data_IF_272778402143
#
_entry.id   IF_272778402143
#
_cell.length_a   1.000
_cell.length_b   1.000
_cell.length_c   1.000
_cell.angle_alpha   90.00
_cell.angle_beta   90.00
_cell.angle_gamma   90.00
#
_symmetry.space_group_name_H-M   'P 1'
#
loop_
_entity.id
_entity.type
_entity.pdbx_description
1 polymer ?
#
# COMPACT_ATOMS: atom_id res chain seq x y z
N UNK A 1 -1.93 -6.54 -14.75
CA UNK A 1 -1.55 -7.06 -13.55
C UNK A 1 -1.11 -8.61 -13.45
N UNK A 2 -2.05 -9.33 -14.40
CA UNK A 2 -1.67 -10.80 -14.62
C UNK A 2 -0.15 -10.91 -14.39
N UNK A 3 0.45 -10.94 -14.79
CA UNK A 3 1.78 -10.96 -15.69
C UNK A 3 2.87 -10.99 -14.24
N UNK A 4 2.50 -9.37 -13.22
CA UNK A 4 3.09 -9.02 -12.27
C UNK A 4 3.33 -10.06 -11.26
N UNK A 5 1.88 -10.46 -10.84
CA UNK A 5 1.38 -11.83 -9.89
C UNK A 5 1.74 -12.86 -10.52
N UNK A 6 2.28 -13.15 -11.58
CA UNK A 6 2.92 -14.75 -12.08
C UNK A 6 4.17 -14.28 -11.65
N UNK A 7 4.92 -13.48 -12.26
CA UNK A 7 6.68 -13.64 -11.38
C UNK A 7 6.26 -13.17 -9.65
N UNK A 8 5.55 -12.69 -9.32
CA UNK A 8 5.83 -12.72 -7.98
C UNK A 8 5.29 -14.00 -7.07
N UNK A 9 4.78 -15.27 -7.74
CA UNK A 9 4.45 -16.60 -7.25
C UNK A 9 5.75 -17.61 -7.76
N UNK A 10 5.58 -17.02 -8.92
CA UNK A 10 7.11 -18.02 -9.13
C UNK A 10 8.20 -17.77 -7.87
N UNK A 11 8.52 -16.28 -8.24
CA UNK A 11 9.86 -16.04 -7.31
C UNK A 11 9.80 -15.94 -5.76
N UNK A 12 8.02 -16.08 -5.03
CA UNK A 12 7.43 -16.45 -3.99
C UNK A 12 8.37 -18.39 -3.48
N UNK A 13 7.87 -19.07 -4.63
CA UNK A 13 7.77 -19.91 -4.50
C UNK A 13 9.55 -20.01 -4.51
N UNK A 14 10.04 -19.58 -5.64
CA UNK A 14 11.69 -19.83 -5.62
C UNK A 14 12.15 -19.58 -4.71
N UNK A 15 12.30 -18.62 -3.78
CA UNK A 15 12.80 -18.21 -2.71
C UNK A 15 12.49 -18.59 -1.67
N UNK A 16 11.13 -19.10 -1.08
CA UNK A 16 10.91 -20.46 -0.16
C UNK A 16 11.83 -22.00 -0.53
N UNK A 17 12.14 -22.16 -1.62
CA UNK A 17 13.00 -23.59 -2.11
C UNK A 17 14.33 -22.76 -2.35
N UNK A 18 14.91 -21.97 -1.74
CA UNK A 18 16.32 -21.19 -2.07
C UNK A 18 17.18 -21.02 -3.35
N UNK A 19 15.86 -20.93 -4.47
CA UNK A 19 16.48 -20.82 -5.71
C UNK A 19 16.48 -18.96 -6.10
N UNK A 20 17.76 -18.55 -5.58
CA UNK A 20 17.76 -17.41 -5.75
C UNK A 20 17.98 -16.79 -7.44
N UNK A 21 19.04 -17.36 -8.26
CA UNK A 21 18.40 -17.73 -9.49
C UNK A 21 17.28 -16.97 -10.15
N UNK A 22 16.05 -17.49 -9.86
CA UNK A 22 15.50 -17.74 -10.73
C UNK A 22 14.29 -16.57 -10.06
N UNK A 23 14.76 -16.26 -8.68
CA UNK A 23 13.98 -14.53 -7.94
C UNK A 23 14.70 -13.27 -8.69
N UNK A 24 15.81 -13.64 -9.13
CA UNK A 24 16.59 -12.31 -9.81
C UNK A 24 15.87 -12.79 -11.08
N UNK A 25 15.54 -13.42 -11.78
CA UNK A 25 15.53 -13.97 -13.43
C UNK A 25 13.72 -13.36 -13.08
N UNK A 26 13.13 -13.51 -12.41
CA UNK A 26 11.58 -13.05 -12.52
C UNK A 26 12.00 -11.64 -11.68
N UNK A 27 12.76 -11.19 -11.17
CA UNK A 27 12.96 -9.39 -11.17
C UNK A 27 13.42 -8.90 -12.35
N UNK A 28 14.47 -9.31 -13.03
CA UNK A 28 14.91 -8.65 -14.18
C UNK A 28 13.59 -8.52 -15.58
N UNK A 29 13.23 -9.86 -15.52
CA UNK A 29 11.93 -9.95 -16.50
C UNK A 29 10.81 -9.02 -16.26
N UNK A 30 10.49 -8.65 -14.85
CA UNK A 30 9.72 -7.04 -14.53
C UNK A 30 9.91 -6.14 -15.06
N UNK A 31 11.20 -5.82 -15.45
CA UNK A 31 11.76 -4.37 -15.85
C UNK A 31 10.97 -4.46 -17.51
N UNK A 32 11.31 -4.89 -18.32
CA UNK A 32 10.34 -4.49 -19.43
C UNK A 32 8.49 -4.96 -19.06
N UNK A 33 8.04 -5.16 -18.30
CA UNK A 33 6.80 -5.91 -17.95
C UNK A 33 6.25 -4.33 -17.20
N UNK A 34 7.03 -3.54 -16.52
CA UNK A 34 6.60 -2.20 -15.73
C UNK A 34 7.23 -1.26 -17.34
N UNK A 35 7.79 -1.47 -17.93
CA UNK A 35 8.28 0.07 -19.27
C UNK A 35 6.60 -0.42 -19.64
N UNK A 36 6.01 -1.69 -20.06
CA UNK A 36 4.83 -1.81 -21.04
C UNK A 36 3.61 -1.49 -20.04
N UNK A 37 3.45 -1.76 -18.95
CA UNK A 37 2.50 -1.15 -17.48
C UNK A 37 2.18 0.24 -17.19
N UNK A 38 3.47 0.77 -17.23
CA UNK A 38 3.44 1.95 -16.63
C UNK A 38 3.49 3.46 -17.79
N UNK A 39 3.08 4.19 -17.39
CA UNK A 39 3.27 5.79 -18.04
C UNK A 39 4.30 6.59 -17.27
N UNK A 40 5.23 7.84 -18.25
CA UNK A 40 6.06 8.28 -17.56
C UNK A 40 5.64 8.91 -16.10
N UNK A 41 4.47 9.42 -16.20
CA UNK A 41 4.14 9.64 -14.65
C UNK A 41 3.50 8.84 -13.46
N UNK A 42 3.93 7.28 -13.80
CA UNK A 42 3.82 6.45 -12.56
C UNK A 42 2.18 5.58 -13.28
N UNK A 43 1.25 6.12 -14.12
CA UNK A 43 -0.16 6.01 -14.23
C UNK A 43 0.02 4.38 -14.80
N UNK A 44 -1.36 3.65 -14.59
CA UNK A 44 -1.42 2.29 -14.92
C UNK A 44 -2.46 2.01 -16.06
N UNK A 45 -2.36 2.92 -17.18
CA UNK A 45 -3.32 2.83 -18.08
C UNK A 45 -4.26 1.70 -18.58
N UNK A 46 -3.82 0.15 -18.45
CA UNK A 46 -4.40 -0.82 -18.44
C UNK A 46 -5.46 -1.10 -17.20
N UNK A 47 -4.98 -0.98 -15.94
CA UNK A 47 -5.52 -0.87 -14.59
C UNK A 47 -6.69 0.19 -14.34
N UNK A 48 -6.51 1.73 -14.99
CA UNK A 48 -7.33 2.71 -14.96
C UNK A 48 -8.19 2.42 -15.82
N UNK A 49 -8.21 1.18 -16.72
CA UNK A 49 -9.66 1.06 -17.68
C UNK A 49 -10.04 0.08 -17.20
N UNK A 50 -9.96 -0.32 -15.91
CA UNK A 50 -10.99 -1.34 -15.45
C UNK A 50 -12.17 -0.87 -14.57
N UNK A 51 -13.10 -1.10 -14.72
CA UNK A 51 -14.08 -1.10 -13.94
C UNK A 51 -14.40 -0.78 -12.02
N UNK A 52 -12.97 -1.31 -11.49
CA UNK A 52 -12.52 -1.18 -10.40
C UNK A 52 -11.14 -0.56 -10.85
N UNK A 53 -11.01 0.27 -11.44
CA UNK A 53 -9.29 0.79 -11.58
C UNK A 53 -8.65 0.89 -10.42
N UNK A 54 -9.49 1.30 -9.34
CA UNK A 54 -8.28 2.15 -7.82
C UNK A 54 -7.89 0.58 -7.53
N UNK A 55 -8.56 -0.43 -7.30
CA UNK A 55 -8.34 -2.15 -6.72
C UNK A 55 -7.45 -2.72 -8.06
N UNK A 56 -7.40 -2.74 -8.69
CA UNK A 56 -6.40 -3.24 -9.95
C UNK A 56 -5.12 -2.91 -9.78
N UNK A 57 -5.07 -1.27 -9.88
CA UNK A 57 -3.81 -0.56 -9.69
C UNK A 57 -2.97 -0.75 -8.17
N UNK A 58 -3.79 -0.64 -7.02
CA UNK A 58 -3.62 -1.06 -6.19
C UNK A 58 -2.68 -2.59 -5.92
N UNK A 59 -3.43 -3.76 -6.38
CA UNK A 59 -3.12 -4.58 -6.78
C UNK A 59 -2.09 -4.93 -7.47
N UNK A 60 -1.64 -4.71 -8.70
CA UNK A 60 -0.92 -4.59 -9.70
C UNK A 60 0.64 -4.39 -8.41
N UNK A 61 0.52 -3.52 -7.98
CA UNK A 61 1.21 -2.77 -7.01
C UNK A 61 1.65 -3.22 -6.01
N UNK A 62 0.98 -4.05 -5.32
CA UNK A 62 1.20 -5.17 -4.22
C UNK A 62 1.90 -6.54 -5.05
N UNK A 63 2.11 -6.98 -6.30
CA UNK A 63 2.87 -7.87 -6.51
C UNK A 63 3.91 -7.33 -6.43
N UNK A 64 4.39 -6.48 -7.61
CA UNK A 64 5.75 -5.33 -7.85
C UNK A 64 6.41 -5.07 -6.70
N UNK A 65 5.88 -4.07 -5.70
CA UNK A 65 6.59 -4.49 -3.99
C UNK A 65 6.96 -5.54 -3.47
N UNK A 66 6.54 -7.01 -3.34
CA UNK A 66 6.41 -8.22 -2.58
C UNK A 66 7.80 -8.48 -3.76
N UNK A 67 7.68 -8.39 -5.24
CA UNK A 67 9.22 -9.05 -6.01
C UNK A 67 10.27 -8.01 -5.44
N UNK A 68 9.83 -6.31 -5.70
CA UNK A 68 10.93 -5.33 -5.22
C UNK A 68 11.65 -6.12 -4.02
N UNK A 69 10.87 -6.45 -2.96
CA UNK A 69 11.46 -7.16 -1.51
C UNK A 69 12.20 -7.94 -1.75
N UNK A 70 11.67 -8.86 -2.54
CA UNK A 70 12.32 -10.32 -2.55
C UNK A 70 13.49 -10.09 -3.61
N UNK A 71 13.64 -9.71 -4.42
CA UNK A 71 14.80 -8.92 -5.25
C UNK A 71 16.03 -8.22 -4.52
N UNK A 72 15.58 -7.27 -3.73
CA UNK A 72 16.32 -6.62 -3.10
C UNK A 72 17.29 -7.22 -2.07
N UNK A 73 16.77 -8.75 -1.15
CA UNK A 73 17.36 -8.74 -0.22
C UNK A 73 18.79 -9.89 -1.07
N UNK A 74 18.43 -9.87 -2.31
CA UNK A 74 19.32 -10.62 -3.17
C UNK A 74 20.48 -9.43 -4.13
N UNK A 75 20.53 -8.27 -3.62
CA UNK A 75 20.74 -7.38 -4.26
C UNK A 75 20.63 -6.54 -5.42
N UNK A 76 19.52 -6.99 -5.84
CA UNK A 76 18.58 -6.69 -6.75
C UNK A 76 17.94 -5.65 -6.89
N UNK A 77 18.08 -3.74 -6.66
CA UNK A 77 17.34 -2.86 -6.44
C UNK A 77 16.55 -3.06 -7.65
N UNK A 78 15.26 -3.30 -7.35
CA UNK A 78 13.78 -2.82 -8.15
C UNK A 78 13.01 -1.52 -7.77
N UNK A 79 13.61 -1.25 -6.74
CA UNK A 79 12.76 0.09 -6.04
C UNK A 79 13.37 1.33 -6.81
N UNK A 80 14.30 0.93 -7.01
CA UNK A 80 15.33 2.60 -7.73
C UNK A 80 15.26 2.41 -9.60
N UNK A 81 15.29 1.43 -9.69
CA UNK A 81 14.58 0.85 -11.09
C UNK A 81 14.16 2.00 -11.89
N UNK A 82 14.37 2.30 -13.09
CA UNK A 82 13.78 3.33 -13.86
C UNK A 82 13.46 2.48 -15.76
N UNK A 83 12.37 2.38 -15.91
CA UNK A 83 12.29 2.62 -17.34
C UNK A 83 13.01 3.15 -18.24
N UNK A 84 13.10 2.77 -19.83
CA UNK A 84 13.34 4.11 -20.58
C UNK A 84 12.46 5.25 -20.96
N UNK A 85 11.06 5.86 -20.62
CA UNK A 85 10.46 6.89 -20.09
C UNK A 85 10.36 7.48 -18.65
N UNK A 86 11.66 6.92 -17.72
CA UNK A 86 11.73 7.39 -16.46
C UNK A 86 10.88 7.24 -15.79
N UNK A 87 9.46 5.93 -15.98
CA UNK A 87 8.87 5.28 -15.37
C UNK A 87 9.43 4.22 -14.21
N UNK A 88 8.70 3.36 -12.99
CA UNK A 88 9.04 3.13 -12.29
C UNK A 88 7.77 2.52 -10.67
N UNK A 89 8.67 1.75 -10.31
CA UNK A 89 8.06 1.45 -8.73
C UNK A 89 7.20 2.21 -8.29
N UNK A 90 8.57 3.43 -8.06
CA UNK A 90 8.45 4.47 -6.72
C UNK A 90 7.33 5.58 -7.84
N UNK A 91 7.39 5.86 -8.78
CA UNK A 91 6.57 6.67 -9.37
C UNK A 91 5.21 6.33 -9.76
N UNK A 92 4.96 4.54 -10.11
CA UNK A 92 3.79 4.39 -9.77
C UNK A 92 3.25 4.33 -8.80
N UNK A 93 3.84 4.34 -7.30
CA UNK A 93 3.54 4.85 -5.93
C UNK A 93 2.82 6.21 -5.47
N UNK A 94 3.80 6.79 -6.31
CA UNK A 94 3.75 8.67 -6.06
C UNK A 94 2.03 8.73 -6.58
N UNK A 95 2.06 7.96 -7.85
CA UNK A 95 0.67 8.54 -8.84
C UNK A 95 -0.64 8.19 -7.58
N UNK A 96 -0.37 6.90 -6.68
CA UNK A 96 -1.55 6.53 -6.26
C UNK A 96 -1.30 6.93 -4.48
N UNK A 97 -0.60 7.59 -4.54
CA UNK A 97 -0.17 7.93 -3.12
C UNK A 97 -1.40 8.99 -2.32
N UNK A 98 -1.75 10.14 -3.44
CA UNK A 98 -2.73 11.36 -2.77
C UNK A 98 -4.01 10.44 -2.77
N UNK A 99 -4.12 9.53 -3.25
CA UNK A 99 -5.46 8.87 -2.64
C UNK A 99 -5.84 8.06 -1.60
N UNK A 100 -4.48 7.87 -0.75
CA UNK A 100 -5.03 7.81 0.68
C UNK A 100 -6.02 8.83 1.29
N UNK A 101 -5.79 9.97 0.85
CA UNK A 101 -6.73 10.89 1.52
C UNK A 101 -8.38 10.88 0.98
N UNK A 102 -9.00 10.95 1.72
CA UNK A 102 -10.55 10.32 1.78
C UNK A 102 -11.60 11.61 0.97
N UNK A 103 -10.67 13.07 0.58
CA UNK A 103 -10.87 13.94 0.56
C UNK A 103 -10.74 14.43 -1.42
N UNK A 104 -10.08 13.58 -1.76
CA UNK A 104 -9.52 13.98 -2.84
C UNK A 104 -10.21 12.71 -3.94
N UNK A 105 -10.81 13.28 -4.95
CA UNK A 105 -11.72 12.23 -5.86
C UNK A 105 -10.71 11.71 -6.68
N UNK A 106 -11.10 10.47 -6.73
CA UNK A 106 -10.26 9.48 -7.84
C UNK A 106 -10.86 9.48 -9.62
N UNK A 107 -10.27 10.45 -9.99
CA UNK A 107 -10.84 10.51 -11.56
C UNK A 107 -10.83 9.37 -12.44
N UNK A 108 -10.53 8.15 -12.07
CA UNK A 108 -11.25 7.30 -12.91
C UNK A 108 -12.44 6.23 -12.44
N UNK A 109 -12.68 5.08 -13.15
CA UNK A 109 -14.05 4.47 -12.87
C UNK A 109 -13.40 3.03 -12.20
N UNK A 110 -14.53 3.66 -10.70
CA UNK A 110 -14.13 2.95 -9.36
C UNK A 110 -15.49 2.58 -9.00
N UNK A 111 -15.72 1.67 -8.31
CA UNK A 111 -16.63 0.84 -7.58
C UNK A 111 -16.93 1.02 -6.18
N UNK A 112 -15.36 0.94 -5.69
CA UNK A 112 -14.94 1.07 -4.19
C UNK A 112 -13.38 1.40 -4.21
N UNK A 113 -13.18 2.27 -3.09
CA UNK A 113 -11.70 3.18 -2.96
C UNK A 113 -11.56 2.73 -1.51
N UNK A 114 -10.46 2.01 -1.64
CA UNK A 114 -10.31 1.72 -0.21
C UNK A 114 -8.06 2.25 -0.48
N UNK A 115 -7.93 3.65 -0.13
CA UNK A 115 -6.53 4.27 0.26
C UNK A 115 -6.25 3.70 1.21
N UNK A 116 -6.29 3.00 2.62
CA UNK A 116 -6.03 2.59 3.53
C UNK A 116 -4.79 1.18 3.06
N UNK A 117 -5.35 0.52 1.93
CA UNK A 117 -4.36 -0.44 1.42
C UNK A 117 -3.21 0.01 0.83
N UNK A 118 -2.49 1.16 0.22
CA UNK A 118 -1.58 1.55 0.02
C UNK A 118 -0.21 2.17 1.22
N UNK A 119 -1.43 2.14 2.42
CA UNK A 119 0.24 2.28 3.28
C UNK A 119 0.80 1.29 3.52
N UNK A 120 0.46 -0.09 3.41
CA UNK A 120 1.76 -1.19 3.74
C UNK A 120 3.17 -1.27 2.39
N UNK A 121 2.35 -0.82 1.38
CA UNK A 121 2.98 -0.66 -0.11
C UNK A 121 4.45 0.63 0.77
N UNK A 122 3.42 2.18 0.81
CA UNK A 122 4.51 3.20 1.23
C UNK A 122 5.17 2.58 1.98
N UNK A 123 4.92 2.53 3.07
CA UNK A 123 5.65 2.11 4.26
C UNK A 123 7.04 0.95 4.14
N UNK A 124 6.70 0.12 3.11
CA UNK A 124 7.69 -0.50 2.46
C UNK A 124 9.10 0.07 1.76
N UNK A 125 8.47 0.85 0.81
CA UNK A 125 9.24 1.92 -0.35
C UNK A 125 9.76 2.82 0.49
N UNK A 126 9.61 3.28 1.93
CA UNK A 126 10.17 4.33 2.72
C UNK A 126 11.30 3.33 3.35
N UNK A 127 11.29 2.31 4.29
CA UNK A 127 11.71 1.38 4.53
C UNK A 127 13.18 0.67 3.90
N UNK A 128 12.46 0.25 2.38
CA UNK A 128 13.41 -0.05 1.18
C UNK A 128 14.47 1.15 0.96
N UNK A 129 14.14 2.02 0.95
CA UNK A 129 14.77 4.01 0.64
C UNK A 129 15.25 4.21 1.89
N UNK A 130 15.57 4.02 3.40
CA UNK A 130 15.97 4.45 3.90
C UNK A 130 15.46 6.06 4.53
N UNK A 131 14.39 6.40 3.72
CA UNK A 131 13.79 7.51 3.29
C UNK A 131 12.23 8.02 4.18
N UNK A 132 11.98 8.85 4.35
CA UNK A 132 10.71 9.38 4.94
C UNK A 132 10.19 9.40 3.22
N UNK A 133 9.71 9.42 2.59
CA UNK A 133 9.23 9.48 1.25
C UNK A 133 7.85 9.76 1.40
N UNK A 134 7.00 8.42 1.93
CA UNK A 134 5.39 8.49 1.94
C UNK A 134 4.77 9.18 3.51
N UNK A 135 5.67 9.40 4.12
CA UNK A 135 5.65 9.27 5.41
C UNK A 135 4.06 10.40 5.85
N UNK A 136 3.73 11.71 5.06
CA UNK A 136 2.56 12.41 4.98
C UNK A 136 1.65 11.77 4.72
N UNK A 137 1.60 10.65 3.28
CA UNK A 137 0.60 10.40 2.75
C UNK A 137 -0.36 9.18 3.78
N UNK A 138 1.13 8.31 4.49
CA UNK A 138 0.77 7.24 5.39
C UNK A 138 -0.07 8.04 6.80
N UNK A 139 0.47 8.70 6.94
CA UNK A 139 -0.23 9.89 8.46
C UNK A 139 -1.59 10.39 8.28
N UNK A 140 -1.99 10.97 6.64
CA UNK A 140 -3.43 10.62 6.56
C UNK A 140 -4.24 9.54 6.32
N UNK A 141 -3.99 8.61 6.18
CA UNK A 141 -4.52 7.13 6.16
C UNK A 141 -4.62 6.25 7.21
N UNK A 142 -3.49 6.60 8.14
CA UNK A 142 -3.75 6.28 9.82
C UNK A 142 -4.74 7.21 10.89
N UNK A 143 -5.50 6.69 11.31
CA UNK A 143 -6.60 7.20 11.78
C UNK A 143 -6.34 7.48 13.06
N UNK A 144 -6.14 9.31 13.22
CA UNK A 144 -5.80 9.59 14.35
C UNK A 144 -7.48 9.74 15.35
N UNK A 145 -6.26 9.25 16.76
CA UNK A 145 -8.01 9.33 17.72
C UNK A 145 -8.36 10.74 18.07
N UNK A 146 -9.74 10.69 18.28
CA UNK A 146 -10.49 11.95 17.88
C UNK A 146 -9.24 12.32 18.99
N UNK A 147 -9.09 13.62 18.50
CA UNK A 147 -8.13 15.21 19.35
C UNK A 147 -9.07 15.77 20.61
N UNK A 148 -9.13 15.96 21.99
CA UNK A 148 -9.36 16.72 22.77
C UNK A 148 -10.72 17.02 23.00
N UNK A 149 -11.82 16.35 22.18
CA UNK A 149 -13.02 16.82 23.13
C UNK A 149 -14.11 15.62 23.32
N UNK A 150 -13.76 14.68 21.83
CA UNK A 150 -14.54 13.25 22.12
C UNK A 150 -14.03 12.31 23.55
N UNK A 151 -12.94 12.15 23.58
CA UNK A 151 -12.31 11.75 24.91
C UNK A 151 -13.03 12.36 26.11
N UNK A 152 -12.76 13.79 26.40
CA UNK A 152 -13.35 13.87 27.48
C UNK A 152 -15.01 13.56 27.37
N UNK A 153 -15.29 13.58 26.13
CA UNK A 153 -17.26 12.95 26.36
C UNK A 153 -17.12 11.84 26.85
N UNK A 154 -16.33 11.01 26.21
CA UNK A 154 -16.54 9.52 26.54
C UNK A 154 -16.19 9.08 28.24
N UNK A 155 -15.17 9.33 28.15
CA UNK A 155 -14.59 9.71 30.30
C UNK A 155 -15.84 10.56 30.75
N UNK A 156 -16.51 11.83 30.65
CA UNK A 156 -17.54 11.90 31.66
C UNK A 156 -18.63 10.92 31.46
N UNK A 157 -19.17 10.11 30.41
CA UNK A 157 -20.37 9.35 30.25
C UNK A 157 -19.66 8.30 30.83
N UNK A 158 -18.49 7.69 31.13
CA UNK A 158 -17.78 6.43 31.36
C UNK A 158 -17.71 6.82 33.25
N UNK A 159 -18.01 8.24 33.76
CA UNK A 159 -17.66 8.86 34.94
C UNK A 159 -18.95 8.91 35.85
N UNK A 160 -19.87 9.02 34.68
CA UNK A 160 -21.39 9.37 35.20
C UNK A 160 -22.17 7.69 35.44
N UNK A 161 -22.04 6.48 34.70
CA UNK A 161 -22.06 5.49 34.52
C UNK A 161 -21.70 4.54 36.00
N UNK A 162 -20.24 4.79 36.59
CA UNK A 162 -19.93 4.42 37.53
C UNK A 162 -19.83 4.89 38.80
N UNK A 163 -20.75 5.52 38.91
CA UNK A 163 -21.26 6.95 40.19
C UNK A 163 -22.77 6.08 40.53
N UNK A 164 -23.32 6.08 39.21
CA UNK A 164 -24.80 5.21 39.81
C UNK A 164 -24.76 3.47 40.16
N UNK A 165 -23.37 2.78 40.01
CA UNK A 165 -23.51 1.46 40.70
C UNK A 165 -23.11 1.21 41.74
N UNK A 166 -22.81 2.72 42.73
CA UNK A 166 -22.23 2.41 44.25
C UNK A 166 -23.42 2.15 45.06
N UNK A 167 -24.66 2.42 45.18
CA UNK A 167 -25.06 1.94 46.37
C UNK A 167 -26.54 1.02 46.09
N UNK A 168 -26.57 -0.31 46.88
CA UNK A 168 -27.87 -0.51 47.35
C UNK A 168 -27.83 -2.12 45.90
N UNK A 169 -27.15 -3.25 46.93
CA UNK A 169 -28.09 -4.73 46.39
C UNK A 169 -27.20 -5.04 47.91
N UNK A 170 -28.11 -5.02 49.36
CA UNK A 170 -28.34 -5.45 50.09
C UNK A 170 -29.02 -6.53 50.49
N UNK A 171 -29.13 -7.90 50.56
CA UNK A 171 -29.77 -9.44 50.56
C UNK A 171 -30.87 -9.19 51.69
N UNK A 172 -31.85 -9.45 51.13
CA UNK A 172 -32.98 -9.79 52.46
C UNK A 172 -33.58 -10.88 51.60
#
# INVERSE_FOLDING_TARGET
>A
NHGSWYKVQVAGIAWYLQRDDLVLDMAEQMKPLLNYQLEANGAQPLELARTRSFHYSDFNLQAVTQLATLANNLHLDLWRYQTPNGSGLLKALDFMAPYIDKNLDWPYPTRDRFGIRLIPLLSQADKALGQPRYQHWIALGSFSPPTGKSVAKVTEDLELINQTDGNDIVIH
#
